data_IF_430016463731
#
_entry.id   IF_430016463731
#
_cell.length_a   1.000
_cell.length_b   1.000
_cell.length_c   1.000
_cell.angle_alpha   90.00
_cell.angle_beta   90.00
_cell.angle_gamma   90.00
#
_symmetry.space_group_name_H-M   'P 1'
#
loop_
_entity.id
_entity.type
_entity.pdbx_description
1 polymer ?
#
# COMPACT_ATOMS: atom_id res chain seq x y z
N UNK A 1 -0.56 18.78 -15.12
CA UNK A 1 -0.18 17.87 -14.66
C UNK A 1 -0.48 17.23 -13.03
N UNK A 2 -1.50 16.45 -13.17
CA UNK A 2 -2.37 16.20 -11.84
C UNK A 2 -1.29 15.52 -10.82
N UNK A 3 -1.33 16.04 -9.70
CA UNK A 3 -0.47 15.16 -8.67
C UNK A 3 -1.26 15.11 -7.14
N UNK A 4 -1.41 13.80 -6.38
CA UNK A 4 -1.87 13.91 -5.07
C UNK A 4 -0.64 13.24 -4.30
N UNK A 5 -0.84 13.86 -3.51
CA UNK A 5 -0.04 13.29 -2.05
C UNK A 5 -1.00 12.83 -1.08
N UNK A 6 -0.36 11.47 -0.49
CA UNK A 6 -1.56 10.84 0.71
C UNK A 6 -0.74 10.44 1.82
N UNK A 7 -0.85 10.89 2.40
CA UNK A 7 -0.09 9.53 4.14
C UNK A 7 -1.07 8.94 4.63
N UNK A 8 -0.91 7.80 5.00
CA UNK A 8 -1.26 6.66 5.39
C UNK A 8 -0.35 6.16 6.53
N UNK A 9 -1.51 6.66 7.52
CA UNK A 9 -0.68 6.77 9.37
C UNK A 9 -0.56 5.08 9.31
N UNK A 10 -0.02 4.43 10.25
CA UNK A 10 0.38 2.94 10.50
C UNK A 10 1.80 2.51 10.10
N UNK A 11 1.84 1.17 10.60
CA UNK A 11 2.79 0.05 10.15
C UNK A 11 2.52 -0.13 8.64
N UNK A 12 3.53 0.19 8.25
CA UNK A 12 3.49 -0.70 6.34
C UNK A 12 3.82 -1.85 6.93
N UNK A 13 2.45 -2.84 6.28
CA UNK A 13 2.50 -4.73 6.13
C UNK A 13 2.48 -4.75 5.22
N UNK A 14 2.66 -6.20 4.23
CA UNK A 14 2.44 -7.22 3.23
C UNK A 14 1.80 -8.10 3.79
N UNK A 15 1.22 -8.36 2.80
CA UNK A 15 0.60 -9.83 1.93
C UNK A 15 1.37 -11.06 2.45
N UNK A 16 2.38 -10.43 2.13
CA UNK A 16 3.59 -12.34 2.40
C UNK A 16 3.84 -12.60 3.68
N UNK A 17 4.34 -11.77 4.64
CA UNK A 17 4.65 -12.47 5.45
C UNK A 17 4.03 -12.75 7.03
N UNK A 18 2.67 -13.05 6.55
CA UNK A 18 2.23 -13.13 7.86
C UNK A 18 0.72 -13.64 7.47
N UNK A 19 0.66 -14.68 6.04
CA UNK A 19 -0.77 -15.40 5.63
C UNK A 19 -1.20 -16.55 6.86
N UNK A 20 -2.06 -16.64 6.92
CA UNK A 20 -2.12 -18.55 7.45
C UNK A 20 -2.66 -18.94 6.74
N UNK A 21 -2.62 -20.47 6.97
CA UNK A 21 -3.28 -21.48 6.25
C UNK A 21 -4.95 -22.01 7.14
N UNK A 22 -5.57 -21.67 6.01
CA UNK A 22 -6.92 -22.22 6.67
C UNK A 22 -7.36 -23.28 5.80
N UNK A 23 -8.42 -24.11 5.99
CA UNK A 23 -9.28 -25.30 5.46
C UNK A 23 -10.19 -24.92 5.22
N UNK A 24 -10.86 -24.61 3.76
CA UNK A 24 -12.02 -24.59 3.70
C UNK A 24 -12.83 -25.48 2.60
N UNK A 25 -14.12 -25.76 2.69
CA UNK A 25 -14.33 -27.11 1.76
C UNK A 25 -13.78 -28.22 1.60
N UNK A 26 -12.52 -28.45 2.59
CA UNK A 26 -11.77 -29.60 2.82
C UNK A 26 -10.65 -29.10 1.93
N UNK A 27 -9.96 -27.69 1.05
CA UNK A 27 -8.83 -27.55 0.51
C UNK A 27 -8.41 -26.43 1.80
N UNK A 28 -6.81 -26.68 1.48
CA UNK A 28 -5.97 -25.38 2.24
C UNK A 28 -6.13 -24.30 1.27
N UNK A 29 -6.53 -22.60 2.55
CA UNK A 29 -6.47 -21.72 1.53
C UNK A 29 -5.18 -20.81 1.91
N UNK A 30 -4.59 -20.28 1.39
CA UNK A 30 -3.71 -19.06 2.49
C UNK A 30 -4.68 -17.63 2.37
N UNK A 31 -5.28 -17.37 3.73
CA UNK A 31 -5.75 -15.84 3.98
C UNK A 31 -4.66 -14.49 3.86
N UNK A 32 -4.62 -13.34 4.39
CA UNK A 32 -3.86 -12.59 4.61
C UNK A 32 -4.13 -12.71 5.80
N UNK A 33 -2.83 -12.35 7.26
CA UNK A 33 -2.21 -11.85 8.12
C UNK A 33 -2.83 -10.97 8.60
N UNK A 34 -3.62 -11.30 10.30
CA UNK A 34 -4.50 -9.86 10.68
C UNK A 34 -4.10 -9.00 10.89
N UNK A 35 -2.67 -9.06 10.71
CA UNK A 35 -1.94 -7.44 10.81
C UNK A 35 -2.40 -7.07 9.57
N UNK A 36 -1.93 -7.30 8.49
CA UNK A 36 -2.27 -6.44 7.06
C UNK A 36 -3.37 -6.30 6.89
N UNK A 37 -4.18 -7.36 7.50
CA UNK A 37 -5.80 -6.74 7.26
C UNK A 37 -6.21 -5.63 8.11
N UNK A 38 -5.59 -5.38 8.95
CA UNK A 38 -5.51 -4.24 10.13
C UNK A 38 -5.39 -3.34 9.28
N UNK A 39 -3.96 -3.55 8.96
CA UNK A 39 -2.88 -2.28 7.81
C UNK A 39 -4.24 -1.83 7.05
N UNK A 40 -4.70 -2.62 5.89
CA UNK A 40 -5.78 -2.55 5.18
C UNK A 40 -6.78 -2.02 5.54
N UNK A 41 -7.42 -2.05 6.39
CA UNK A 41 -8.91 -1.74 6.99
C UNK A 41 -8.53 -0.15 6.99
N UNK A 42 -7.63 0.01 8.06
CA UNK A 42 -7.04 1.74 8.71
C UNK A 42 -6.71 2.19 7.29
N UNK A 43 -5.89 1.81 6.44
CA UNK A 43 -5.53 2.69 5.21
C UNK A 43 -6.95 3.10 4.64
N UNK A 44 -7.71 2.40 4.70
CA UNK A 44 -8.89 2.56 3.81
C UNK A 44 -10.00 3.48 4.39
N UNK A 45 -9.99 3.04 5.54
CA UNK A 45 -10.67 4.27 6.91
C UNK A 45 -9.72 5.31 6.34
N UNK A 46 -8.69 5.50 6.36
CA UNK A 46 -8.07 7.16 6.20
C UNK A 46 -8.23 7.31 4.76
N UNK A 47 -8.50 7.20 3.88
CA UNK A 47 -9.19 7.27 2.31
C UNK A 47 -10.51 7.59 2.24
N UNK A 48 -11.14 7.01 3.13
CA UNK A 48 -12.56 7.08 2.78
C UNK A 48 -12.95 8.53 3.02
N UNK A 49 -13.75 8.78 2.12
CA UNK A 49 -14.85 10.57 2.31
C UNK A 49 -13.69 11.73 1.42
N UNK A 50 -12.76 11.13 0.71
CA UNK A 50 -11.48 12.01 0.47
C UNK A 50 -11.42 12.78 -1.24
N UNK A 51 -12.40 11.76 -1.75
CA UNK A 51 -13.10 11.74 -3.09
C UNK A 51 -11.82 12.02 -3.78
N UNK A 52 -10.32 12.02 -3.67
CA UNK A 52 -9.25 11.88 -4.37
C UNK A 52 -9.22 10.35 -5.43
N UNK A 53 -8.84 10.80 -6.69
CA UNK A 53 -8.91 9.80 -7.80
C UNK A 53 -8.26 10.45 -8.73
N UNK A 54 -7.09 9.88 -9.45
CA UNK A 54 -6.39 10.30 -10.68
C UNK A 54 -6.98 8.61 -11.84
N UNK A 55 -6.83 9.18 -12.85
CA UNK A 55 -7.15 8.23 -14.48
C UNK A 55 -5.86 7.87 -15.15
N UNK A 56 -5.92 7.16 -15.77
CA UNK A 56 -5.05 6.99 -16.49
C UNK A 56 -3.67 6.79 -16.55
N UNK A 57 -2.70 6.21 -17.06
CA UNK A 57 -1.17 5.98 -16.88
C UNK A 57 -0.41 6.79 -15.76
N UNK A 58 -0.36 6.43 -14.65
CA UNK A 58 0.01 7.03 -13.76
C UNK A 58 1.42 6.26 -13.37
N UNK A 59 2.27 7.20 -12.35
CA UNK A 59 3.59 6.96 -11.04
C UNK A 59 3.33 6.99 -9.59
N UNK A 60 2.96 6.03 -9.03
CA UNK A 60 3.08 5.71 -7.86
C UNK A 60 4.62 6.00 -6.75
N UNK A 61 4.81 6.84 -6.08
CA UNK A 61 5.73 6.90 -5.75
C UNK A 61 5.64 6.54 -4.22
N UNK A 62 6.28 5.40 -3.16
CA UNK A 62 6.24 5.48 -1.82
C UNK A 62 7.27 5.86 -1.25
N UNK A 63 6.98 6.58 -0.17
CA UNK A 63 8.01 6.18 1.12
C UNK A 63 7.70 5.48 2.42
N UNK A 64 8.53 4.52 3.08
CA UNK A 64 8.08 3.83 3.81
C UNK A 64 8.44 4.01 5.09
N UNK A 65 8.25 4.47 6.11
CA UNK A 65 8.97 4.49 7.56
C UNK A 65 8.30 3.56 8.24
N UNK A 66 9.04 2.70 8.97
CA UNK A 66 9.12 1.47 9.79
C UNK A 66 9.37 1.85 11.10
N UNK A 67 8.47 1.61 12.15
CA UNK A 67 8.40 1.78 13.96
C UNK A 67 9.89 0.87 14.22
N UNK A 68 10.45 -0.15 13.41
CA UNK A 68 11.29 -0.80 13.82
C UNK A 68 12.06 -1.52 12.97
N UNK A 69 13.02 -2.43 13.40
CA UNK A 69 13.93 -3.13 12.03
C UNK A 69 13.00 -4.82 12.29
N UNK A 70 12.27 -5.15 12.99
CA UNK A 70 11.71 -6.11 13.26
C UNK A 70 10.37 -6.56 12.11
N UNK A 71 10.52 -7.76 11.77
CA UNK A 71 9.60 -8.53 10.68
C UNK A 71 9.77 -7.12 9.34
N UNK A 72 11.11 -7.13 9.21
CA UNK A 72 11.42 -6.27 7.66
C UNK A 72 10.60 -6.38 6.93
N UNK A 73 9.68 -5.69 6.04
CA UNK A 73 8.88 -6.44 5.15
C UNK A 73 10.33 -5.80 3.42
N UNK A 74 9.67 -6.78 2.28
CA UNK A 74 10.26 -6.34 1.19
C UNK A 74 9.29 -5.23 0.96
N UNK A 75 10.60 -4.41 0.08
CA UNK A 75 9.44 -3.33 -0.48
C UNK A 75 8.59 -3.74 -1.83
N UNK A 76 9.32 -5.17 -2.78
CA UNK A 76 7.92 -5.20 -3.84
C UNK A 76 6.74 -5.22 -2.85
N UNK A 77 6.96 -6.50 -2.03
CA UNK A 77 5.34 -6.61 -1.36
C UNK A 77 4.71 -5.65 -0.74
N UNK A 78 5.40 -4.22 -0.08
CA UNK A 78 4.64 -2.69 0.68
C UNK A 78 4.20 -2.16 -0.77
N UNK A 79 4.42 -2.13 -1.84
CA UNK A 79 4.26 -1.79 -3.02
C UNK A 79 3.05 -2.19 -3.89
N UNK A 80 2.84 -3.67 -3.20
CA UNK A 80 1.70 -4.34 -3.94
C UNK A 80 0.85 -4.42 -2.85
N UNK A 81 0.91 -4.33 -2.12
CA UNK A 81 0.07 -3.95 -0.62
C UNK A 81 -0.41 -2.24 -1.17
N UNK A 82 0.03 -1.70 -1.24
CA UNK A 82 0.05 -0.08 -1.55
C UNK A 82 -0.88 -0.10 -2.68
N UNK A 83 -0.37 -0.53 -3.65
CA UNK A 83 -1.29 -0.91 -5.30
C UNK A 83 -2.73 -1.58 -4.75
N UNK A 84 -2.81 -2.44 -4.46
CA UNK A 84 -4.07 -2.79 -4.09
C UNK A 84 -5.40 -2.42 -3.09
N UNK A 85 -4.31 -1.37 -2.41
CA UNK A 85 -5.50 -0.25 -1.25
C UNK A 85 -6.05 0.77 -1.97
N UNK A 86 -4.64 1.02 -2.89
CA UNK A 86 -5.32 2.75 -3.96
C UNK A 86 -6.41 1.91 -4.41
N UNK A 87 -6.38 0.90 -5.11
CA UNK A 87 -7.32 0.26 -6.28
C UNK A 87 -8.63 0.36 -5.50
N UNK A 88 -8.57 -0.44 -4.26
CA UNK A 88 -9.76 -0.78 -3.72
C UNK A 88 -10.38 0.43 -2.90
N UNK A 89 -9.54 1.71 -2.90
CA UNK A 89 -10.41 2.71 -2.82
C UNK A 89 -10.75 4.15 -3.05
N UNK A 90 -10.56 3.09 -4.94
CA UNK A 90 -10.80 3.93 -5.82
C UNK A 90 -9.96 5.63 -6.58
N UNK A 91 -8.68 5.33 -5.29
CA UNK A 91 -8.26 6.43 -5.84
C UNK A 91 -7.08 6.19 -7.00
N UNK A 92 -7.02 5.20 -7.35
CA UNK A 92 -6.67 4.97 -8.92
C UNK A 92 -7.78 3.75 -9.67
N UNK A 93 -7.57 4.07 -10.98
CA UNK A 93 -8.51 3.14 -11.59
C UNK A 93 -8.16 1.63 -11.70
N UNK A 94 -6.85 1.47 -11.25
CA UNK A 94 -6.67 -0.15 -11.47
C UNK A 94 -5.03 0.19 -11.36
N UNK A 95 -4.65 -1.14 -10.66
CA UNK A 95 -3.22 -0.95 -10.37
C UNK A 95 -2.21 -1.54 -11.73
N UNK A 96 -2.75 -2.23 -12.98
CA UNK A 96 -2.11 -1.95 -14.14
C UNK A 96 -1.56 -0.72 -14.59
N UNK A 97 -2.31 0.57 -14.66
CA UNK A 97 -1.86 1.57 -15.26
C UNK A 97 -0.64 1.94 -14.68
N UNK A 98 -0.27 1.63 -13.70
CA UNK A 98 0.94 1.53 -12.65
C UNK A 98 2.24 1.58 -13.72
N UNK A 99 2.78 2.63 -14.20
CA UNK A 99 4.06 2.31 -15.02
C UNK A 99 5.31 2.73 -14.50
N UNK A 100 5.06 3.03 -13.09
CA UNK A 100 6.50 3.26 -12.68
C UNK A 100 6.15 3.23 -11.38
N UNK A 101 6.96 2.98 -10.17
CA UNK A 101 6.83 3.33 -8.83
C UNK A 101 8.09 4.48 -8.48
N UNK A 102 8.82 5.34 -10.09
CA UNK A 102 9.86 5.78 -9.54
C UNK A 102 10.82 5.96 -8.27
N UNK A 103 11.18 6.45 -7.33
CA UNK A 103 12.28 6.31 -6.04
C UNK A 103 11.73 5.87 -4.98
N UNK A 104 10.59 5.06 -5.09
CA UNK A 104 9.89 3.92 -4.10
C UNK A 104 10.85 3.65 -3.20
N UNK A 105 10.91 3.67 -1.90
CA UNK A 105 12.02 3.03 -1.31
C UNK A 105 11.36 2.82 0.30
N UNK A 106 12.11 2.34 1.30
CA UNK A 106 11.82 2.00 2.74
C UNK A 106 12.92 3.06 3.17
N UNK A 107 12.68 4.10 3.58
CA UNK A 107 13.03 5.29 3.88
C UNK A 107 13.72 5.24 4.82
N UNK A 108 13.52 4.98 5.77
CA UNK A 108 14.14 4.58 7.64
C UNK A 108 12.99 4.49 8.39
N UNK A 109 13.90 4.10 9.63
CA UNK A 109 12.92 4.00 10.74
C UNK A 109 12.00 5.29 11.50
N UNK A 110 10.84 5.06 11.68
CA UNK A 110 10.23 6.80 12.55
C UNK A 110 9.04 5.34 13.63
N UNK A 111 10.03 5.64 14.90
CA UNK A 111 8.91 4.77 15.88
C UNK A 111 8.00 5.58 16.66
N UNK A 112 7.96 6.90 16.07
CA UNK A 112 7.08 7.46 16.63
C UNK A 112 5.53 7.88 15.82
N UNK A 113 5.99 7.70 14.77
CA UNK A 113 5.02 7.76 13.61
C UNK A 113 5.63 6.90 12.05
N UNK A 114 4.93 5.91 12.33
CA UNK A 114 5.85 4.58 11.20
C UNK A 114 4.13 5.36 10.20
N UNK A 115 4.52 5.30 8.91
CA UNK A 115 3.78 5.87 7.70
C UNK A 115 3.96 5.50 6.78
N UNK A 116 3.06 5.60 5.25
CA UNK A 116 3.59 5.83 3.62
C UNK A 116 3.20 6.71 3.37
N UNK A 117 4.43 7.41 2.48
CA UNK A 117 3.84 8.74 1.85
C UNK A 117 3.68 8.52 0.35
N UNK A 118 2.96 8.93 0.17
CA UNK A 118 2.79 7.78 -0.95
C UNK A 118 2.25 9.50 -2.39
N UNK A 119 3.02 9.60 -3.23
CA UNK A 119 2.63 10.68 -4.59
C UNK A 119 2.07 9.66 -5.87
N UNK A 120 1.48 10.43 -6.21
CA UNK A 120 0.72 9.65 -7.20
C UNK A 120 0.84 11.11 -8.57
N UNK A 121 1.02 10.73 -9.45
CA UNK A 121 1.03 12.20 -10.74
C UNK A 121 0.88 10.64 -12.06
N UNK A 122 -0.04 11.76 -12.67
CA UNK A 122 0.08 11.17 -14.29
C UNK A 122 1.07 11.12 -15.15
N UNK A 123 0.89 10.37 -16.08
CA UNK A 123 1.83 10.21 -17.09
C UNK A 123 1.05 10.65 -17.97
N UNK A 124 1.91 11.87 -18.38
CA UNK A 124 1.50 12.28 -19.78
C UNK A 124 2.65 12.31 -21.23
N UNK A 125 2.55 11.71 -21.83
CA UNK A 125 3.40 11.50 -23.43
C UNK A 125 3.66 12.35 -23.75
#
# INVERSE_FOLDING_TARGET
MSVIDITLKGRPATKKNSGRIITKNGKPIIIPSEAYKNYEDACLWQLAGKKLHISGIIVVECKYYLPNKKSWPDLIGLLQATSDILTKAKVIDDDKWICSYGDSCIAGIDKENPRAEIRIMDRKK
#
